data_IF_996706450148
#
_entry.id   IF_996706450148
#
_cell.length_a   1.000
_cell.length_b   1.000
_cell.length_c   1.000
_cell.angle_alpha   90.00
_cell.angle_beta   90.00
_cell.angle_gamma   90.00
#
_symmetry.space_group_name_H-M   'P 1'
#
loop_
_entity.id
_entity.type
_entity.pdbx_description
1 polymer ?
#
# COMPACT_ATOMS: atom_id res chain seq x y z
N UNK A 1 -9.61 2.23 9.13
CA UNK A 1 -9.76 2.38 8.00
C UNK A 1 -11.05 2.41 7.13
N UNK A 2 -11.30 3.37 6.84
CA UNK A 2 -13.20 3.50 6.31
C UNK A 2 -13.19 2.08 6.13
N UNK A 3 -14.04 1.30 6.07
CA UNK A 3 -14.58 -0.35 5.43
C UNK A 3 -15.67 0.48 5.04
N UNK A 4 -16.01 0.01 3.81
CA UNK A 4 -16.99 0.19 2.55
C UNK A 4 -17.21 -1.29 1.96
N UNK A 5 -18.26 -0.79 1.55
CA UNK A 5 -18.70 -2.01 1.33
C UNK A 5 -18.87 -2.62 -0.34
N UNK A 6 -18.23 -1.23 -0.81
CA UNK A 6 -17.22 -1.14 -2.01
C UNK A 6 -15.75 -0.25 -1.66
N UNK A 7 -14.70 -1.20 -2.16
CA UNK A 7 -13.52 -0.12 -2.11
C UNK A 7 -12.81 -0.17 -3.49
N UNK A 8 -12.70 1.27 -4.04
CA UNK A 8 -12.83 1.52 -5.18
C UNK A 8 -11.48 2.22 -5.10
N UNK A 9 -10.93 2.99 -6.18
CA UNK A 9 -9.86 3.73 -6.30
C UNK A 9 -9.64 4.90 -5.44
N UNK A 10 -10.57 5.78 -5.23
CA UNK A 10 -10.46 6.36 -4.26
C UNK A 10 -10.36 6.48 -3.07
N UNK A 11 -10.59 4.42 -2.73
CA UNK A 11 -10.42 4.36 -1.01
C UNK A 11 -8.88 3.76 -1.08
N UNK A 12 -8.39 3.48 -2.19
CA UNK A 12 -6.45 2.83 -1.91
C UNK A 12 -5.94 4.43 -2.15
N UNK A 13 -6.56 5.43 -2.16
CA UNK A 13 -5.77 6.76 -2.64
C UNK A 13 -6.09 6.92 -0.93
N UNK A 14 -6.99 6.79 -0.22
CA UNK A 14 -6.86 7.58 0.93
C UNK A 14 -6.15 6.40 2.11
N UNK A 15 -5.94 5.29 1.79
CA UNK A 15 -5.45 3.91 2.39
C UNK A 15 -3.64 4.63 2.48
N UNK A 16 -3.80 4.91 0.95
CA UNK A 16 -2.27 5.19 0.74
C UNK A 16 -1.63 6.12 1.46
N UNK A 17 -2.61 7.18 1.58
CA UNK A 17 -2.64 8.40 2.40
C UNK A 17 -2.25 8.30 3.69
N UNK A 18 -3.06 7.58 4.31
CA UNK A 18 -2.61 7.25 5.54
C UNK A 18 -1.72 6.23 5.99
N UNK A 19 -1.25 5.21 4.99
CA UNK A 19 0.18 4.26 5.36
C UNK A 19 1.54 5.40 4.99
N UNK A 20 1.32 6.83 4.65
CA UNK A 20 2.58 7.91 4.24
C UNK A 20 2.72 8.53 5.41
N UNK A 21 1.12 8.61 6.04
CA UNK A 21 1.18 9.36 7.36
C UNK A 21 1.91 8.81 8.50
N UNK A 22 1.43 7.13 8.41
CA UNK A 22 2.01 6.87 9.87
C UNK A 22 3.70 6.28 9.28
N UNK A 23 3.98 6.24 8.14
CA UNK A 23 5.44 5.81 7.93
C UNK A 23 6.19 7.33 8.49
N UNK A 24 5.35 8.80 7.76
CA UNK A 24 5.67 9.96 8.57
C UNK A 24 5.93 9.98 10.08
N UNK A 25 4.50 9.72 10.34
CA UNK A 25 4.49 9.84 12.24
C UNK A 25 6.04 8.96 13.09
N UNK A 26 6.09 7.45 12.21
CA UNK A 26 6.79 6.80 13.13
C UNK A 26 8.45 7.22 13.10
N UNK A 27 8.48 7.68 11.90
CA UNK A 27 9.96 8.17 11.66
C UNK A 27 10.28 9.56 12.55
N UNK A 28 9.47 10.08 12.44
CA UNK A 28 9.47 11.53 13.16
C UNK A 28 9.63 11.63 14.62
N UNK A 29 9.03 10.49 15.49
CA UNK A 29 8.92 10.45 16.78
C UNK A 29 9.62 9.25 17.32
N UNK A 30 10.70 8.44 16.24
CA UNK A 30 12.00 7.93 16.66
C UNK A 30 13.04 8.99 16.38
N UNK A 31 13.11 9.75 15.84
CA UNK A 31 14.11 10.64 15.27
C UNK A 31 13.75 11.75 16.73
N UNK A 32 12.81 11.92 17.30
CA UNK A 32 12.20 13.13 18.52
C UNK A 32 12.80 11.83 19.52
N UNK A 33 12.64 10.87 19.74
CA UNK A 33 12.74 10.15 21.27
C UNK A 33 14.33 9.93 20.92
N UNK A 34 14.97 9.52 19.93
CA UNK A 34 16.53 9.31 19.47
C UNK A 34 17.07 10.60 20.44
N UNK A 35 16.82 11.78 20.24
CA UNK A 35 17.25 13.00 20.58
C UNK A 35 17.29 13.27 21.86
N UNK A 36 16.33 12.51 23.01
CA UNK A 36 15.63 12.73 23.78
C UNK A 36 16.56 12.08 24.78
N UNK A 37 17.01 10.90 24.63
CA UNK A 37 17.82 9.73 24.73
C UNK A 37 19.31 10.26 24.83
N UNK A 38 19.80 10.92 23.65
CA UNK A 38 20.93 11.24 23.79
C UNK A 38 21.60 12.48 24.05
N UNK A 39 20.00 13.23 24.67
CA UNK A 39 20.24 14.95 25.60
C UNK A 39 20.63 14.44 27.16
N UNK A 40 19.79 12.89 27.44
CA UNK A 40 19.63 12.91 28.82
C UNK A 40 20.91 11.39 29.05
N UNK A 41 21.71 11.29 28.19
CA UNK A 41 22.78 10.55 28.41
C UNK A 41 22.01 9.24 28.86
N UNK A 42 20.84 8.51 28.30
CA UNK A 42 20.67 7.06 28.06
C UNK A 42 21.01 6.38 27.03
N UNK A 43 21.46 5.34 27.45
CA UNK A 43 21.69 4.10 26.29
C UNK A 43 20.25 3.67 25.48
N UNK A 44 20.47 4.07 24.05
CA UNK A 44 19.15 4.10 23.36
C UNK A 44 18.76 2.63 23.24
N UNK A 45 17.78 2.27 23.50
CA UNK A 45 16.81 0.54 23.47
C UNK A 45 16.33 1.05 22.18
N UNK A 46 16.62 0.19 20.91
CA UNK A 46 16.01 0.11 19.41
C UNK A 46 14.71 -0.66 19.88
N UNK A 47 13.92 0.43 19.71
CA UNK A 47 12.28 0.01 19.70
C UNK A 47 11.88 0.27 17.82
N UNK A 48 11.45 -0.96 18.07
CA UNK A 48 11.34 -1.33 15.94
C UNK A 48 10.23 -1.03 16.11
N UNK A 49 9.41 -0.34 15.07
CA UNK A 49 7.98 -0.04 15.06
C UNK A 49 7.95 -1.10 13.64
N UNK A 50 6.79 -1.76 13.64
CA UNK A 50 6.26 -2.31 12.27
C UNK A 50 6.68 -1.14 10.76
N UNK A 51 7.76 -1.80 10.14
CA UNK A 51 7.96 -0.77 8.57
C UNK A 51 6.79 -1.55 8.00
N UNK A 52 6.57 -0.18 7.25
CA UNK A 52 5.48 -0.39 6.04
C UNK A 52 5.57 -0.13 4.63
N UNK A 53 6.95 0.15 4.39
CA UNK A 53 7.84 0.46 3.59
C UNK A 53 7.50 -0.51 2.38
N UNK A 54 7.46 -1.92 2.79
CA UNK A 54 6.83 -3.26 1.80
C UNK A 54 5.39 -2.42 1.21
N UNK A 55 4.34 -2.05 2.13
CA UNK A 55 3.10 -1.77 1.57
C UNK A 55 3.16 -0.51 0.94
N UNK A 56 4.05 0.36 1.18
CA UNK A 56 4.04 1.68 -0.03
C UNK A 56 4.69 1.46 -0.90
N UNK A 57 5.48 0.51 -1.38
CA UNK A 57 6.23 -0.01 -2.34
C UNK A 57 5.47 -0.09 -3.36
N UNK A 58 4.74 -1.50 -2.69
CA UNK A 58 3.53 -2.36 -3.72
C UNK A 58 2.68 -1.32 -4.19
N UNK A 59 2.42 -0.02 -3.40
CA UNK A 59 1.38 1.04 -3.80
C UNK A 59 2.00 2.02 -5.12
N UNK A 60 3.13 1.92 -4.03
CA UNK A 60 4.03 3.19 -5.19
C UNK A 60 5.06 3.43 -6.24
N UNK A 61 5.79 2.35 -6.09
CA UNK A 61 7.14 2.18 -6.32
C UNK A 61 6.92 1.78 -7.63
N UNK A 62 7.96 2.39 -8.33
CA UNK A 62 8.16 2.19 -10.14
C UNK A 62 9.34 0.97 -10.04
N UNK A 63 9.03 0.42 -11.43
CA UNK A 63 8.25 0.37 -12.42
C UNK A 63 6.54 -0.07 -12.36
N UNK A 64 6.64 -0.73 -11.30
CA UNK A 64 5.85 -1.98 -11.32
C UNK A 64 4.25 -2.21 -10.19
N UNK A 65 4.47 -0.66 -9.25
CA UNK A 65 3.71 -0.62 -8.46
C UNK A 65 2.24 -0.22 -8.87
N UNK A 66 1.12 -0.35 -8.18
CA UNK A 66 -0.15 -0.62 -8.59
C UNK A 66 -0.23 0.90 -9.17
N UNK A 67 -0.27 2.06 -8.66
CA UNK A 67 -0.38 3.68 -9.38
C UNK A 67 0.65 3.51 -10.86
N UNK A 68 2.01 3.35 -10.86
CA UNK A 68 2.41 2.87 -12.36
C UNK A 68 1.68 1.97 -13.11
N UNK A 69 1.60 0.85 -12.67
CA UNK A 69 0.58 -0.02 -13.41
C UNK A 69 -1.31 0.22 -14.17
N UNK A 70 -1.66 1.01 -13.20
CA UNK A 70 -2.67 2.18 -13.51
C UNK A 70 -2.56 2.89 -14.36
N UNK A 71 -1.44 4.07 -14.13
CA UNK A 71 -0.90 5.35 -15.11
C UNK A 71 -0.81 4.42 -16.38
N UNK A 72 0.06 3.74 -16.61
CA UNK A 72 0.54 3.17 -17.99
C UNK A 72 -0.56 2.01 -18.51
N UNK A 73 -1.62 1.48 -17.79
CA UNK A 73 -2.84 1.15 -18.73
C UNK A 73 -3.82 2.29 -18.81
N UNK A 74 -4.30 3.10 -18.09
CA UNK A 74 -5.11 4.62 -18.23
C UNK A 74 -4.36 5.44 -19.52
N UNK A 75 -3.11 5.37 -19.75
CA UNK A 75 -2.53 5.82 -20.85
C UNK A 75 -2.50 4.96 -21.96
N UNK A 76 -2.61 3.54 -22.36
CA UNK A 76 -2.86 2.70 -23.39
C UNK A 76 -4.43 2.20 -24.24
N UNK A 77 -4.25 3.36 -25.30
CA UNK A 77 -6.06 3.25 -25.97
C UNK A 77 -6.66 2.01 -25.95
N UNK A 78 -6.17 0.47 -26.03
CA UNK A 78 -6.92 -0.65 -26.16
C UNK A 78 -6.42 -1.24 -24.50
N UNK A 79 -5.98 -0.96 -23.40
CA UNK A 79 -5.99 -1.26 -22.33
C UNK A 79 -7.32 -1.31 -21.64
N UNK A 80 -7.97 -2.28 -20.84
CA UNK A 80 -9.25 -2.53 -20.03
C UNK A 80 -8.86 -2.62 -18.64
N UNK A 81 -9.46 -2.29 -17.89
CA UNK A 81 -9.67 -2.75 -16.41
C UNK A 81 -9.28 -4.06 -16.05
N UNK A 82 -9.87 -5.19 -17.19
CA UNK A 82 -9.04 -6.53 -16.64
C UNK A 82 -7.87 -6.61 -16.95
N UNK A 83 -7.25 -5.85 -18.30
CA UNK A 83 -5.75 -5.87 -18.70
C UNK A 83 -4.85 -5.25 -17.23
N UNK A 84 -5.64 -4.44 -17.21
CA UNK A 84 -5.16 -3.57 -15.26
C UNK A 84 -5.05 -5.22 -14.28
N UNK A 85 -5.96 -5.14 -13.95
CA UNK A 85 -6.14 -6.64 -13.19
C UNK A 85 -5.26 -7.84 -13.50
N UNK A 86 -4.42 -8.26 -14.24
CA UNK A 86 -3.95 -9.43 -14.87
C UNK A 86 -2.45 -9.16 -14.55
N UNK A 87 -2.22 -7.52 -15.26
CA UNK A 87 -0.96 -7.38 -14.49
C UNK A 87 -0.43 -6.81 -13.15
N UNK A 88 -1.51 -6.65 -12.75
CA UNK A 88 -1.27 -6.74 -11.15
C UNK A 88 -1.18 -8.05 -10.03
N UNK A 89 -2.11 -8.99 -10.99
CA UNK A 89 -1.88 -10.28 -10.29
C UNK A 89 -0.36 -10.66 -10.50
N UNK A 90 0.23 -10.45 -12.13
CA UNK A 90 1.69 -11.02 -12.76
C UNK A 90 2.76 -10.44 -11.79
N UNK A 91 2.36 -9.12 -11.46
CA UNK A 91 4.04 -9.03 -10.92
C UNK A 91 3.68 -8.89 -9.45
N UNK A 92 2.70 -9.03 -9.00
CA UNK A 92 2.43 -9.08 -7.49
C UNK A 92 2.09 -10.42 -6.68
N UNK A 93 1.63 -11.96 -7.33
CA UNK A 93 1.20 -12.69 -7.06
C UNK A 93 2.22 -13.49 -5.55
N UNK A 94 3.16 -13.06 -5.79
CA UNK A 94 4.38 -13.93 -4.32
C UNK A 94 4.59 -12.47 -3.25
N UNK A 95 4.09 -11.42 -3.44
CA UNK A 95 4.38 -10.21 -2.67
C UNK A 95 3.37 -10.54 -1.66
N UNK A 96 4.32 -10.24 -0.35
CA UNK A 96 3.55 -10.38 0.59
C UNK A 96 2.31 -9.69 1.67
N UNK A 97 1.75 -8.25 0.87
CA UNK A 97 0.85 -7.49 1.21
C UNK A 97 0.07 -7.56 -0.03
N UNK A 98 0.24 -8.44 -1.06
CA UNK A 98 -1.03 -8.75 -2.09
C UNK A 98 -1.15 -9.79 -2.24
N UNK A 99 -2.45 -10.01 -1.91
CA UNK A 99 -3.47 -11.37 -2.17
C UNK A 99 -4.13 -11.13 -3.62
N UNK A 100 -4.04 -12.23 -4.35
CA UNK A 100 -5.36 -12.42 -5.54
C UNK A 100 -6.74 -12.95 -4.79
N UNK A 101 -7.51 -12.77 -5.59
CA UNK A 101 -8.39 -13.65 -5.25
C UNK A 101 -8.83 -14.93 -5.64
N UNK A 102 -9.19 -15.90 -4.46
CA UNK A 102 -9.31 -17.50 -4.80
C UNK A 102 -10.22 -17.99 -6.23
N UNK A 103 -11.04 -17.23 -6.00
CA UNK A 103 -12.29 -17.34 -7.03
C UNK A 103 -11.94 -16.17 -8.08
N UNK A 104 -12.25 -16.47 -10.01
CA UNK A 104 -12.13 -15.26 -10.19
C UNK A 104 -13.41 -13.77 -10.12
N UNK A 105 -12.83 -13.08 -9.95
CA UNK A 105 -13.75 -11.81 -9.54
C UNK A 105 -12.17 -10.44 -10.07
N UNK A 106 -13.08 -9.41 -10.59
CA UNK A 106 -12.56 -7.97 -10.69
C UNK A 106 -12.35 -7.18 -9.67
N UNK A 107 -11.27 -8.02 -8.87
CA UNK A 107 -10.57 -7.61 -7.49
C UNK A 107 -8.79 -7.72 -6.87
N UNK A 108 -8.57 -7.02 -6.25
CA UNK A 108 -7.33 -7.46 -5.82
C UNK A 108 -7.40 -6.84 -4.22
N UNK A 109 -6.66 -7.70 -3.51
CA UNK A 109 -6.37 -7.26 -1.97
C UNK A 109 -5.49 -6.99 -1.46
N UNK A 110 -5.18 -5.78 -0.43
CA UNK A 110 -3.66 -5.48 0.10
C UNK A 110 -3.88 -5.56 1.44
N UNK A 111 -2.54 -5.93 1.80
CA UNK A 111 -2.46 -5.97 3.56
C UNK A 111 -2.01 -4.46 3.87
N UNK A 112 -2.65 -3.76 4.38
CA UNK A 112 -1.93 -2.96 4.85
C UNK A 112 -1.66 -2.43 6.74
N UNK A 113 -1.12 -1.58 7.41
CA UNK A 113 -1.32 -1.83 8.80
C UNK A 113 -2.10 -2.29 9.23
N UNK A 114 -3.31 -0.99 8.92
CA UNK A 114 -4.74 -1.41 9.65
C UNK A 114 -5.27 -2.72 9.31
N UNK A 115 -4.81 -3.91 8.31
CA UNK A 115 -5.46 -4.78 7.97
C UNK A 115 -5.47 -4.94 6.58
N UNK A 116 -6.26 -6.20 6.23
CA UNK A 116 -6.51 -6.70 4.56
C UNK A 116 -7.72 -5.58 4.33
N UNK A 117 -7.48 -5.05 2.95
CA UNK A 117 -8.86 -4.43 2.39
C UNK A 117 -8.62 -4.99 0.74
N UNK A 118 -10.30 -5.48 0.33
CA UNK A 118 -10.19 -5.72 -0.78
C UNK A 118 -10.28 -4.47 -2.28
N UNK A 119 -10.24 -4.16 -2.74
CA UNK A 119 -10.34 -3.50 -4.19
C UNK A 119 -11.18 -3.71 -5.29
N UNK A 120 -12.34 -3.50 -5.28
CA UNK A 120 -12.92 -3.84 -6.95
C UNK A 120 -12.20 -2.58 -8.15
N UNK A 121 -12.25 -3.37 -9.35
CA UNK A 121 -11.70 -3.07 -10.16
C UNK A 121 -12.87 -2.92 -11.30
N UNK A 122 -12.92 -1.77 -11.73
CA UNK A 122 -13.82 -1.38 -12.78
C UNK A 122 -15.18 -0.59 -12.10
N UNK A 123 -15.87 -0.30 -13.04
CA UNK A 123 -17.04 0.85 -12.71
C UNK A 123 -18.62 0.26 -11.96
N UNK A 124 -18.87 0.58 -10.98
CA UNK A 124 -20.04 -0.05 -9.87
C UNK A 124 -21.27 -0.18 -10.92
#
# INVERSE_FOLDING_TARGET
MADFDVNSFEQLCINFANEKLHDHFNRHIFKLEQMEYEKESIGWKHMTCPDNQLCLDLISAKPHGIFSLLNDQSSFPQATDRSFLEKCHHFHQNHEHYDRPRVPAQEFSIRHCAGKVSYKVGTL
#
